data_IF_497516557666
#
_entry.id   IF_497516557666
#
_cell.length_a   1.000
_cell.length_b   1.000
_cell.length_c   1.000
_cell.angle_alpha   90.00
_cell.angle_beta   90.00
_cell.angle_gamma   90.00
#
_symmetry.space_group_name_H-M   'P 1'
#
loop_
_entity.id
_entity.type
_entity.pdbx_description
1 polymer ?
#
# COMPACT_ATOMS: atom_id res chain seq x y z
N UNK A 1 2.71 26.05 -17.54
CA UNK A 1 4.02 26.19 -16.31
C UNK A 1 3.54 26.26 -15.16
N UNK A 2 2.99 25.40 -14.29
CA UNK A 2 3.09 25.97 -13.12
C UNK A 2 2.44 24.05 -11.98
N UNK A 3 4.26 24.44 -11.55
CA UNK A 3 4.58 22.92 -10.21
C UNK A 3 5.06 23.76 -9.25
N UNK A 4 4.73 24.18 -8.38
CA UNK A 4 5.72 24.47 -7.27
C UNK A 4 6.56 23.78 -7.26
N UNK A 5 7.79 23.97 -6.93
CA UNK A 5 8.87 23.29 -6.50
C UNK A 5 9.11 23.50 -5.10
N UNK A 6 8.28 23.45 -3.91
CA UNK A 6 8.38 23.39 -2.53
C UNK A 6 8.48 22.08 -1.43
N UNK A 7 8.42 21.01 -2.64
CA UNK A 7 8.53 19.65 -2.07
C UNK A 7 9.80 18.99 -2.07
N UNK A 8 10.48 18.84 -0.92
CA UNK A 8 11.95 18.18 -0.83
C UNK A 8 11.99 16.70 -1.94
N UNK A 9 12.59 16.35 -2.81
CA UNK A 9 12.80 15.16 -3.51
C UNK A 9 12.89 14.25 -2.91
N UNK A 10 11.77 13.26 -2.85
CA UNK A 10 11.74 12.06 -1.95
C UNK A 10 13.36 11.47 -2.09
N UNK A 11 13.39 10.51 -0.64
CA UNK A 11 14.97 9.92 -0.42
C UNK A 11 14.21 8.51 -0.73
N UNK A 12 15.22 7.51 -1.01
CA UNK A 12 15.13 5.92 -0.92
C UNK A 12 14.52 5.53 0.22
N UNK A 13 14.01 5.01 0.28
CA UNK A 13 13.12 4.42 2.42
C UNK A 13 11.97 5.30 2.66
N UNK A 14 11.82 6.15 1.87
CA UNK A 14 10.39 7.64 2.09
C UNK A 14 9.60 6.93 1.94
N UNK A 15 8.16 6.93 2.72
CA UNK A 15 6.84 7.17 2.90
C UNK A 15 6.16 7.82 1.95
N UNK A 16 5.32 7.47 0.57
CA UNK A 16 4.66 8.31 -0.26
C UNK A 16 3.42 8.21 -0.10
N UNK A 17 2.49 9.35 -0.18
CA UNK A 17 0.77 9.08 0.43
C UNK A 17 0.58 9.86 -0.67
N UNK A 18 -0.22 8.93 -1.52
CA UNK A 18 -0.98 9.56 -2.97
C UNK A 18 -2.77 9.79 -2.39
N UNK A 19 -2.78 10.99 -2.51
CA UNK A 19 -4.29 11.34 -2.42
C UNK A 19 -5.51 11.48 -3.37
N UNK A 20 -5.84 9.89 -3.14
CA UNK A 20 -7.05 9.61 -4.60
C UNK A 20 -8.85 9.66 -3.78
N UNK A 21 -9.07 11.20 -3.67
CA UNK A 21 -9.85 11.82 -3.37
C UNK A 21 -10.44 11.13 -1.95
N UNK A 22 -11.08 10.45 -1.77
CA UNK A 22 -11.79 9.74 -0.54
C UNK A 22 -10.94 8.54 0.02
N UNK A 23 -9.33 8.52 -0.77
CA UNK A 23 -8.79 7.46 0.00
C UNK A 23 -7.28 7.82 0.04
N UNK A 24 -6.54 7.30 0.36
CA UNK A 24 -4.91 7.37 0.75
C UNK A 24 -4.38 6.38 -0.08
N UNK A 25 -3.65 6.08 -1.03
CA UNK A 25 -2.99 5.46 -1.36
C UNK A 25 -1.61 5.52 -1.13
N UNK A 26 -1.06 4.05 -0.31
CA UNK A 26 0.56 4.42 0.47
C UNK A 26 1.32 3.37 -0.69
N UNK A 27 2.84 4.19 -0.98
CA UNK A 27 3.65 3.46 -1.38
C UNK A 27 4.92 3.56 -0.82
N UNK A 28 6.01 2.76 -1.28
CA UNK A 28 7.65 3.40 -0.66
C UNK A 28 8.54 3.81 -1.75
N UNK A 29 8.86 4.54 -1.80
CA UNK A 29 9.52 5.38 -2.53
C UNK A 29 11.30 4.69 -2.57
N UNK A 30 11.63 3.98 -3.83
CA UNK A 30 13.35 3.04 -3.84
C UNK A 30 14.34 3.57 -4.46
N UNK A 31 14.03 4.89 -5.02
CA UNK A 31 14.93 5.70 -6.09
C UNK A 31 14.44 6.05 -7.48
N UNK A 32 15.23 7.15 -7.97
CA UNK A 32 15.13 7.05 -9.59
C UNK A 32 13.81 7.33 -10.11
N UNK A 33 13.05 8.40 -9.63
CA UNK A 33 11.73 7.95 -9.52
C UNK A 33 10.55 6.73 -9.49
N UNK A 34 11.65 5.90 -9.23
CA UNK A 34 10.25 4.85 -8.80
C UNK A 34 9.40 4.74 -7.58
N UNK A 35 8.54 3.85 -6.89
CA UNK A 35 8.50 3.62 -5.75
C UNK A 35 8.00 1.92 -6.11
N UNK A 36 7.83 1.33 -4.84
CA UNK A 36 7.34 -0.02 -4.78
C UNK A 36 5.51 -0.26 -3.81
N UNK A 37 4.54 -0.39 -4.48
CA UNK A 37 3.29 -0.47 -3.87
C UNK A 37 2.24 -1.90 -3.81
N UNK A 38 1.32 -1.91 -3.33
CA UNK A 38 0.22 -3.27 -3.60
C UNK A 38 -0.50 -2.43 -4.57
N UNK A 39 -0.24 -3.11 -5.94
CA UNK A 39 -1.29 -3.11 -6.76
C UNK A 39 -2.47 -3.96 -6.55
N UNK A 40 -3.72 -3.88 -6.95
CA UNK A 40 -4.61 -4.91 -7.23
C UNK A 40 -4.67 -5.48 -8.40
N UNK A 41 -4.80 -6.62 -9.08
CA UNK A 41 -4.48 -7.50 -10.27
C UNK A 41 -5.04 -6.83 -11.23
N UNK A 42 -4.44 -6.85 -12.33
CA UNK A 42 -5.59 -6.15 -13.58
C UNK A 42 -6.33 -7.02 -13.98
N UNK A 43 -7.59 -6.58 -13.91
CA UNK A 43 -8.75 -7.10 -14.08
C UNK A 43 -9.86 -6.56 -14.16
N UNK A 44 -10.05 -5.60 -12.81
CA UNK A 44 -11.20 -4.54 -12.28
C UNK A 44 -10.92 -3.35 -12.63
N UNK A 45 -11.40 -3.11 -14.22
CA UNK A 45 -11.00 -2.01 -14.92
C UNK A 45 -12.22 -1.06 -14.15
N UNK A 46 -11.49 0.38 -14.46
CA UNK A 46 -11.13 1.49 -13.50
C UNK A 46 -11.15 1.34 -11.76
N UNK A 47 -11.04 2.63 -11.30
CA UNK A 47 -10.92 2.76 -9.95
C UNK A 47 -12.39 2.77 -9.21
N UNK A 48 -13.26 1.52 -9.42
CA UNK A 48 -14.49 1.22 -9.28
C UNK A 48 -14.20 0.88 -7.59
N UNK A 49 -15.39 1.40 -6.82
CA UNK A 49 -15.32 0.68 -5.28
C UNK A 49 -15.81 -1.23 -5.21
N UNK A 50 -15.34 -1.59 -6.28
CA UNK A 50 -15.18 -2.91 -6.74
C UNK A 50 -13.67 -3.52 -6.04
N UNK A 51 -12.51 -2.87 -6.88
CA UNK A 51 -11.17 -3.08 -6.73
C UNK A 51 -10.72 -2.88 -5.07
N UNK A 52 -11.61 -2.30 -4.41
CA UNK A 52 -11.87 -1.80 -2.38
C UNK A 52 -11.58 -3.21 -2.35
N UNK A 53 -12.42 -4.13 -3.16
CA UNK A 53 -12.50 -5.35 -2.13
C UNK A 53 -11.86 -7.02 -3.08
N UNK A 54 -11.22 -5.96 -3.93
CA UNK A 54 -10.17 -7.65 -3.90
C UNK A 54 -9.24 -7.99 -2.96
N UNK A 55 -9.76 -9.55 -2.47
CA UNK A 55 -8.63 -10.36 -1.65
C UNK A 55 -7.20 -10.37 -1.32
N UNK A 56 -6.71 -10.23 -3.08
CA UNK A 56 -5.72 -9.99 -3.43
C UNK A 56 -5.08 -8.71 -3.82
N UNK A 57 -3.45 -8.53 -3.66
CA UNK A 57 -2.68 -7.83 -4.56
C UNK A 57 -1.17 -8.25 -4.72
N UNK A 58 -0.70 -7.75 -5.80
CA UNK A 58 0.88 -7.74 -6.11
C UNK A 58 1.52 -6.82 -5.70
N UNK A 59 2.65 -6.97 -5.36
CA UNK A 59 3.67 -6.29 -4.93
C UNK A 59 4.16 -5.47 -6.46
N UNK A 60 4.16 -4.32 -6.68
CA UNK A 60 4.80 -3.95 -8.06
C UNK A 60 5.90 -2.89 -7.60
N UNK A 61 6.69 -2.52 -8.79
CA UNK A 61 7.59 -1.68 -8.61
C UNK A 61 7.24 -0.73 -10.47
N UNK A 62 6.71 0.76 -10.11
CA UNK A 62 6.09 1.49 -11.04
C UNK A 62 7.24 2.79 -10.80
N UNK A 63 6.53 3.43 -11.86
CA UNK A 63 6.88 4.98 -12.29
C UNK A 63 5.93 5.82 -10.84
N UNK A 64 6.68 6.41 -10.11
CA UNK A 64 6.17 7.47 -8.95
C UNK A 64 5.29 8.73 -10.32
N UNK A 65 5.38 8.90 -11.27
CA UNK A 65 4.53 9.84 -11.89
C UNK A 65 3.93 9.32 -12.53
N UNK A 66 4.05 7.99 -13.16
CA UNK A 66 2.84 7.34 -13.79
C UNK A 66 1.63 6.86 -12.88
N UNK A 67 1.92 6.62 -11.81
CA UNK A 67 1.09 6.02 -10.69
C UNK A 67 0.32 7.55 -10.16
N UNK A 68 0.76 8.95 -9.85
CA UNK A 68 0.33 9.83 -9.25
C UNK A 68 -0.41 10.27 -10.28
N UNK A 69 -0.04 10.46 -11.64
CA UNK A 69 -0.75 11.02 -12.61
C UNK A 69 -1.30 12.41 -12.38
N UNK A 70 -2.33 12.70 -12.13
CA UNK A 70 -2.88 14.07 -11.43
C UNK A 70 -3.31 14.28 -10.14
N UNK A 71 -2.90 13.30 -9.81
CA UNK A 71 -3.61 13.70 -8.50
C UNK A 71 -2.23 13.84 -7.59
N UNK A 72 -2.30 14.62 -5.77
CA UNK A 72 -1.04 15.24 -5.21
C UNK A 72 -0.84 14.08 -4.57
N UNK A 73 0.35 14.07 -4.27
CA UNK A 73 1.05 13.08 -3.15
C UNK A 73 2.04 14.31 -2.25
N UNK A 74 2.81 13.23 -1.15
CA UNK A 74 3.18 14.07 0.11
C UNK A 74 4.76 12.68 0.51
N UNK A 75 5.68 13.50 0.54
CA UNK A 75 6.18 12.06 1.68
C UNK A 75 5.86 12.70 3.26
N UNK A 76 5.61 11.12 3.38
CA UNK A 76 5.03 11.28 5.19
C UNK A 76 5.80 10.03 5.43
N UNK A 77 6.94 10.38 6.22
CA UNK A 77 7.58 9.25 7.11
C UNK A 77 6.59 9.45 8.94
N UNK A 78 5.38 8.97 8.70
CA UNK A 78 4.57 9.51 9.54
C UNK A 78 4.51 8.87 10.59
N UNK A 79 5.87 7.44 11.19
CA UNK A 79 5.71 7.06 12.44
C UNK A 79 7.77 7.24 13.06
N UNK A 80 8.33 8.15 12.21
CA UNK A 80 9.62 8.61 12.50
C UNK A 80 9.71 8.87 13.53
N UNK A 81 8.71 9.73 14.09
CA UNK A 81 8.57 10.37 15.87
C UNK A 81 8.29 9.22 16.65
N UNK A 82 7.82 8.30 16.25
CA UNK A 82 7.40 6.92 17.05
C UNK A 82 8.52 5.74 17.41
N UNK A 83 9.08 5.49 16.19
CA UNK A 83 9.94 4.14 15.37
C UNK A 83 11.26 4.76 14.67
N UNK A 84 12.11 4.24 15.06
CA UNK A 84 13.50 4.56 14.41
C UNK A 84 13.11 3.82 13.09
N UNK A 85 13.40 4.31 12.02
CA UNK A 85 13.32 3.85 10.62
C UNK A 85 14.50 3.05 10.25
N UNK A 86 14.38 1.68 9.92
CA UNK A 86 15.09 0.47 9.53
C UNK A 86 16.33 1.48 8.32
N UNK A 87 17.98 0.79 8.69
CA UNK A 87 18.38 0.72 7.36
C UNK A 87 17.64 1.26 6.08
N UNK A 88 18.30 1.86 5.29
CA UNK A 88 17.71 2.13 3.43
C UNK A 88 18.00 0.74 3.09
N UNK A 89 19.31 0.32 3.49
CA UNK A 89 19.64 -0.95 2.78
C UNK A 89 18.83 -1.63 3.01
N UNK A 90 18.36 -1.90 4.41
CA UNK A 90 17.22 -2.94 4.67
C UNK A 90 15.74 -2.87 4.05
N UNK A 91 15.61 -2.04 3.62
CA UNK A 91 13.81 -1.50 3.53
C UNK A 91 14.27 -1.80 2.20
N UNK A 92 14.96 -1.37 1.09
CA UNK A 92 15.09 -1.80 -0.04
C UNK A 92 15.28 -3.28 -0.64
N UNK A 93 16.16 -3.89 0.22
CA UNK A 93 16.56 -5.20 0.09
C UNK A 93 15.20 -5.91 0.04
N UNK A 94 14.33 -5.17 1.09
CA UNK A 94 12.86 -6.45 1.31
C UNK A 94 12.03 -5.82 0.66
N UNK A 95 11.84 -4.84 0.37
CA UNK A 95 10.72 -4.41 -0.84
C UNK A 95 11.53 -5.07 -2.16
N UNK A 96 12.76 -5.11 -2.69
CA UNK A 96 12.53 -5.96 -3.86
C UNK A 96 12.62 -7.25 -3.93
N UNK A 97 13.21 -7.99 -2.65
CA UNK A 97 12.41 -9.52 -2.23
C UNK A 97 11.19 -10.03 -2.61
N UNK A 98 10.36 -9.10 -2.20
CA UNK A 98 8.24 -8.71 -2.28
C UNK A 98 7.96 -8.59 -3.52
N UNK A 99 8.57 -8.25 -4.54
CA UNK A 99 8.66 -8.11 -6.07
C UNK A 99 7.68 -9.12 -6.42
N UNK A 100 6.15 -9.05 -7.39
CA UNK A 100 5.92 -9.87 -7.62
C UNK A 100 4.69 -11.35 -6.88
N UNK A 101 5.19 -10.94 -5.42
CA UNK A 101 4.11 -12.03 -4.78
C UNK A 101 2.68 -11.24 -4.52
N UNK A 102 2.15 -11.92 -4.50
CA UNK A 102 0.62 -12.16 -4.21
C UNK A 102 0.62 -11.75 -2.59
N UNK A 103 -0.02 -11.00 -2.05
CA UNK A 103 -0.33 -10.55 -0.78
C UNK A 103 -1.93 -10.50 -0.39
N UNK A 104 -2.57 -10.85 1.02
CA UNK A 104 -3.78 -10.21 1.25
C UNK A 104 -4.16 -8.81 0.88
N UNK A 105 -5.04 -8.28 0.26
CA UNK A 105 -5.34 -6.70 0.01
C UNK A 105 -6.72 -6.37 0.32
N UNK A 106 -6.86 -5.05 1.23
CA UNK A 106 -8.19 -4.58 0.97
C UNK A 106 -7.87 -3.05 1.53
N UNK A 107 -7.89 -2.22 -0.01
CA UNK A 107 -7.55 -0.69 0.36
C UNK A 107 -8.60 -0.11 1.65
N UNK A 108 -9.48 -0.18 2.03
CA UNK A 108 -10.55 0.21 3.19
C UNK A 108 -9.71 -0.11 4.76
N UNK A 109 -8.97 -1.65 4.61
CA UNK A 109 -8.36 -2.09 5.84
C UNK A 109 -7.00 -1.56 6.24
N UNK A 110 -6.17 -0.59 4.88
CA UNK A 110 -5.35 0.27 5.41
C UNK A 110 -4.10 -0.81 5.33
N UNK A 111 -4.83 -1.69 4.31
CA UNK A 111 -2.93 -2.44 3.88
C UNK A 111 -2.09 -2.34 3.31
N UNK A 112 -2.11 -1.23 2.25
CA UNK A 112 -1.21 -0.31 1.75
C UNK A 112 -0.43 0.28 2.89
N UNK A 113 -0.60 1.13 3.96
CA UNK A 113 -0.03 2.02 4.78
C UNK A 113 0.77 0.47 5.94
N UNK A 114 0.54 -0.26 6.13
CA UNK A 114 0.35 -1.18 7.00
C UNK A 114 1.77 -1.95 5.88
N UNK A 115 1.41 -2.08 4.74
CA UNK A 115 2.82 -2.82 4.17
C UNK A 115 3.95 -2.05 4.08
N UNK A 116 3.36 -0.37 3.55
CA UNK A 116 4.80 0.70 3.77
C UNK A 116 5.55 0.34 5.49
N UNK A 117 4.86 0.95 6.03
CA UNK A 117 5.14 0.62 7.42
C UNK A 117 5.97 -0.40 7.95
N UNK A 118 5.40 -1.52 8.04
CA UNK A 118 6.26 -2.93 7.75
C UNK A 118 7.56 -2.83 7.41
N UNK A 119 7.68 -2.55 6.10
CA UNK A 119 9.29 -1.86 5.25
C UNK A 119 10.23 -1.26 6.06
N UNK A 120 9.28 0.38 6.36
CA UNK A 120 10.28 1.06 7.10
C UNK A 120 10.66 1.02 8.21
N UNK A 121 10.14 0.35 9.03
CA UNK A 121 10.03 0.19 10.28
C UNK A 121 9.94 -0.89 10.98
N UNK A 122 9.84 -2.21 10.01
CA UNK A 122 10.10 -3.44 10.85
C UNK A 122 8.38 -3.90 11.43
N UNK A 123 8.00 -2.43 11.17
CA UNK A 123 6.47 -2.98 12.17
C UNK A 123 5.35 -2.45 11.29
N UNK A 124 4.14 -3.27 10.92
CA UNK A 124 3.26 -2.45 10.25
C UNK A 124 1.96 -2.31 10.97
N UNK A 125 1.97 -0.56 10.89
CA UNK A 125 1.01 0.08 11.59
C UNK A 125 -0.09 0.61 10.72
N UNK A 126 -1.20 0.74 10.74
CA UNK A 126 -1.91 1.41 9.69
C UNK A 126 -2.96 2.52 10.63
N UNK A 127 -3.36 3.83 10.02
CA UNK A 127 -3.89 4.65 10.72
C UNK A 127 -4.94 4.38 10.10
N UNK A 128 -5.91 3.48 8.76
CA UNK A 128 -7.06 3.25 8.58
C UNK A 128 -7.33 2.30 9.46
N UNK A 129 -7.57 2.22 10.06
CA UNK A 129 -8.00 0.94 11.00
C UNK A 129 -9.52 0.78 10.07
N UNK A 130 -9.47 -0.69 9.85
CA UNK A 130 -10.28 -1.71 9.66
C UNK A 130 -11.55 -1.34 10.26
N UNK A 131 -12.39 -0.25 9.18
CA UNK A 131 -13.78 -0.08 9.65
C UNK A 131 -14.00 -1.54 9.88
N UNK A 132 -14.72 -2.29 10.90
CA UNK A 132 -15.71 -3.25 11.48
C UNK A 132 -16.76 -2.46 10.61
N UNK A 133 -17.05 -2.82 9.46
CA UNK A 133 -18.35 -2.56 8.60
C UNK A 133 -19.20 -2.95 9.49
N UNK A 134 -20.23 -1.57 10.29
CA UNK A 134 -21.16 -1.69 10.81
C UNK A 134 -21.69 -1.72 9.96
N UNK A 135 -22.62 -2.44 9.05
CA UNK A 135 -23.07 -3.04 7.50
C UNK A 135 -24.45 -2.86 8.53
N UNK A 136 -25.13 -1.94 9.35
CA UNK A 136 -26.37 -2.07 9.71
C UNK A 136 -26.94 -1.71 8.48
N UNK A 137 -27.20 -1.44 6.65
CA UNK A 137 -28.11 -1.28 6.24
C UNK A 137 -27.45 -1.87 5.06
N UNK A 138 -27.14 -3.08 4.36
CA UNK A 138 -27.26 -4.21 3.50
C UNK A 138 -28.00 -5.42 3.74
N UNK A 139 -29.63 -5.56 4.07
CA UNK A 139 -30.23 -7.01 4.01
C UNK A 139 -29.88 -7.26 2.42
N UNK A 140 -29.23 -7.89 2.00
CA UNK A 140 -29.77 -8.79 0.70
C UNK A 140 -28.48 -10.19 1.19
N UNK A 141 -28.55 -10.97 1.36
CA UNK A 141 -28.16 -12.43 1.95
C UNK A 141 -26.96 -12.66 0.62
N UNK A 142 -25.70 -13.07 1.00
CA UNK A 142 -24.77 -14.12 1.29
C UNK A 142 -23.83 -14.21 1.97
N UNK A 143 -23.96 -15.51 2.55
CA UNK A 143 -23.32 -16.41 3.57
C UNK A 143 -21.57 -16.39 3.36
N UNK A 144 -20.92 -15.87 4.00
CA UNK A 144 -19.49 -15.81 3.65
C UNK A 144 -18.73 -16.76 4.92
N UNK A 145 -18.58 -17.76 4.92
CA UNK A 145 -17.93 -18.47 5.80
C UNK A 145 -16.53 -18.33 5.15
N UNK A 146 -15.55 -18.05 6.50
CA UNK A 146 -14.08 -17.18 5.99
C UNK A 146 -13.62 -18.89 6.13
N UNK A 147 -12.93 -19.08 4.92
CA UNK A 147 -11.92 -20.36 4.79
C UNK A 147 -10.73 -20.05 4.94
N UNK A 148 -10.06 -20.59 6.22
CA UNK A 148 -8.87 -20.74 6.69
C UNK A 148 -7.83 -20.99 5.68
N UNK A 149 -7.44 -20.17 4.52
CA UNK A 149 -6.06 -20.83 3.73
C UNK A 149 -4.93 -21.58 4.79
N UNK A 150 -5.32 -22.48 4.23
CA UNK A 150 -4.13 -23.38 5.21
C UNK A 150 -2.18 -23.59 4.37
N UNK A 151 -1.62 -22.98 5.07
CA UNK A 151 -0.44 -22.84 4.86
C UNK A 151 0.54 -24.09 4.66
N UNK A 152 1.01 -24.56 3.47
CA UNK A 152 1.60 -25.25 3.02
C UNK A 152 3.11 -25.32 3.14
N UNK A 153 3.94 -25.64 4.44
CA UNK A 153 5.38 -25.90 4.32
C UNK A 153 5.50 -26.48 2.92
N UNK A 154 6.71 -25.79 2.66
CA UNK A 154 7.65 -26.67 1.71
C UNK A 154 9.12 -27.06 2.62
N UNK A 155 9.20 -28.38 2.50
CA UNK A 155 10.28 -28.55 3.11
C UNK A 155 11.64 -28.56 1.90
N UNK A 156 12.92 -28.16 2.72
CA UNK A 156 13.99 -28.43 1.45
C UNK A 156 14.17 -29.70 0.64
#
# INVERSE_FOLDING_TARGET
MYICHLYCSPQPGDLIEIFRGTYQHWALYVGEGYIVHLCPPTGAGAYSLVSVLCDTAVVTKESLEEIVGKDRFLVNNLLDGKHKPRSVYDILRDARSLLGLEMPYCILRGNCEHFVTELRYGKGESRQVSVAIGMKALNAASNISCVKSKQKRILL
#
